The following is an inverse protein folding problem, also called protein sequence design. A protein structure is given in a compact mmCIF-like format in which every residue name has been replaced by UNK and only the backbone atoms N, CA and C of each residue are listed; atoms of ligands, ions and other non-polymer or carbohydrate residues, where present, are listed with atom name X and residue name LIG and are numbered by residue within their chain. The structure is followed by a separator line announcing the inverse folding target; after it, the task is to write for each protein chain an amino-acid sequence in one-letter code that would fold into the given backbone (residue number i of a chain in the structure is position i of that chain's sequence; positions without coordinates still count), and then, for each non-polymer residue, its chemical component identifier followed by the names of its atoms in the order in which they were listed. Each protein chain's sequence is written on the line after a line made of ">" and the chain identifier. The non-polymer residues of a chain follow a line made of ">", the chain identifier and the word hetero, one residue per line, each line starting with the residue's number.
data_IF_703489063491
#
_entry.id   IF_703489063491
#
_cell.length_a   1.000
_cell.length_b   1.000
_cell.length_c   1.000
_cell.angle_alpha   90.00
_cell.angle_beta   90.00
_cell.angle_gamma   90.00
#
_symmetry.space_group_name_H-M   'P 1'
#
loop_
_entity.id
_entity.type
_entity.pdbx_description
1 polymer ?
#
# COMPACT_ATOMS: atom_id res chain seq x y z
N UNK A 1 5.27 -5.23 -68.68
CA UNK A 1 3.83 -5.15 -68.86
C UNK A 1 2.97 -5.16 -68.34
N UNK A 2 2.33 -4.37 -68.17
CA UNK A 2 0.77 -3.97 -67.80
C UNK A 2 0.96 -4.13 -66.23
N UNK A 3 1.12 -3.34 -64.96
CA UNK A 3 0.67 -3.07 -63.71
C UNK A 3 -0.89 -2.03 -63.37
N UNK A 4 -1.79 -3.04 -63.46
CA UNK A 4 -3.03 -2.02 -62.83
C UNK A 4 -3.48 -1.55 -61.26
N UNK A 5 -2.92 -0.61 -61.11
CA UNK A 5 -3.18 -0.06 -59.67
C UNK A 5 -4.41 0.41 -59.46
N UNK A 6 -5.38 -0.69 -58.36
CA UNK A 6 -6.22 0.11 -57.83
C UNK A 6 -6.40 1.09 -56.90
N UNK A 7 -6.93 1.93 -56.51
CA UNK A 7 -6.98 3.32 -55.80
C UNK A 7 -8.15 2.39 -54.88
N UNK A 8 -7.64 2.97 -53.54
CA UNK A 8 -8.51 2.72 -52.45
C UNK A 8 -8.91 3.79 -51.84
N UNK A 9 -10.66 4.19 -51.93
CA UNK A 9 -11.34 5.32 -51.50
C UNK A 9 -11.09 5.72 -49.87
N UNK A 10 -10.78 6.62 -49.43
CA UNK A 10 -11.09 6.85 -47.93
C UNK A 10 -12.45 6.84 -47.23
N UNK A 11 -12.70 6.15 -46.30
CA UNK A 11 -13.47 5.96 -45.55
C UNK A 11 -13.75 7.27 -44.18
N UNK A 12 -14.99 7.92 -44.87
CA UNK A 12 -15.35 9.06 -43.79
C UNK A 12 -15.61 8.40 -42.45
N UNK A 13 -14.43 9.09 -41.12
CA UNK A 13 -15.23 8.43 -39.76
C UNK A 13 -15.83 10.14 -39.86
N UNK A 14 -17.24 9.37 -38.97
CA UNK A 14 -18.17 10.81 -38.54
C UNK A 14 -17.62 11.12 -36.89
N UNK A 15 -17.44 12.38 -37.41
CA UNK A 15 -17.04 13.44 -35.59
C UNK A 15 -18.69 13.25 -35.10
N UNK A 16 -18.78 13.04 -33.96
CA UNK A 16 -20.09 13.70 -33.59
C UNK A 16 -19.75 14.81 -32.70
N UNK A 17 -20.32 15.89 -32.95
CA UNK A 17 -19.91 16.86 -32.59
C UNK A 17 -21.32 17.79 -31.21
N UNK A 18 -20.23 17.85 -30.26
CA UNK A 18 -20.13 18.37 -28.72
C UNK A 18 -20.69 19.51 -28.58
N UNK A 19 -21.80 19.86 -28.06
CA UNK A 19 -22.50 21.48 -28.33
C UNK A 19 -21.59 22.12 -27.38
N UNK A 20 -21.37 23.50 -27.89
CA UNK A 20 -20.87 24.56 -26.68
C UNK A 20 -21.80 25.11 -26.69
N UNK A 21 -21.32 25.13 -25.40
CA UNK A 21 -22.06 26.26 -24.50
C UNK A 21 -21.12 27.93 -23.96
N UNK A 22 -21.86 28.64 -24.58
CA UNK A 22 -21.48 29.54 -24.21
C UNK A 22 -21.58 30.41 -22.71
N UNK A 23 -20.65 31.16 -22.22
CA UNK A 23 -20.65 32.28 -21.27
C UNK A 23 -21.65 33.68 -21.48
N UNK A 24 -21.89 34.20 -20.78
CA UNK A 24 -21.80 35.70 -21.01
C UNK A 24 -21.49 36.83 -21.28
N UNK A 25 -19.70 36.57 -21.22
CA UNK A 25 -18.79 37.20 -22.19
C UNK A 25 -18.49 36.78 -23.42
N UNK A 26 -18.83 36.07 -23.89
CA UNK A 26 -18.72 35.52 -25.07
C UNK A 26 -16.81 35.40 -25.84
N UNK A 27 -16.49 34.76 -24.55
CA UNK A 27 -14.85 34.54 -24.63
C UNK A 27 -15.20 32.86 -24.62
N UNK A 28 -14.66 32.31 -25.20
CA UNK A 28 -14.28 30.77 -25.22
C UNK A 28 -12.91 30.50 -24.80
N UNK A 29 -13.49 29.55 -23.18
CA UNK A 29 -12.49 29.57 -22.34
C UNK A 29 -12.29 27.94 -22.53
N UNK A 30 -11.23 26.87 -23.07
CA UNK A 30 -10.72 26.16 -23.62
C UNK A 30 -10.52 25.88 -22.81
N UNK A 31 -11.39 24.79 -21.28
CA UNK A 31 -10.67 24.04 -19.79
C UNK A 31 -9.78 22.75 -20.50
N UNK A 32 -8.66 23.00 -20.08
CA UNK A 32 -7.96 21.42 -20.40
C UNK A 32 -8.37 20.67 -18.90
N UNK A 33 -8.72 19.07 -19.48
CA UNK A 33 -8.98 18.38 -18.00
C UNK A 33 -7.67 18.13 -17.62
N UNK A 34 -7.80 18.49 -16.50
CA UNK A 34 -6.20 18.64 -15.27
C UNK A 34 -6.02 16.67 -15.73
N UNK A 35 -4.73 16.47 -15.66
CA UNK A 35 -4.56 14.96 -15.68
C UNK A 35 -4.12 14.38 -14.76
N UNK A 36 -4.45 15.24 -13.29
CA UNK A 36 -4.63 14.44 -11.58
C UNK A 36 -5.78 14.64 -11.22
N UNK A 37 -7.43 14.42 -12.07
CA UNK A 37 -8.54 14.22 -11.38
C UNK A 37 -8.47 13.28 -11.18
N UNK A 38 -8.48 13.32 -9.74
CA UNK A 38 -8.17 11.76 -8.54
C UNK A 38 -9.64 11.32 -9.06
N UNK A 39 -10.10 10.29 -8.93
CA UNK A 39 -11.09 9.47 -8.68
C UNK A 39 -11.62 9.64 -7.63
N UNK A 40 -12.88 10.63 -7.67
CA UNK A 40 -13.59 10.51 -6.35
C UNK A 40 -14.30 10.12 -5.80
N UNK A 41 -14.07 8.81 -5.82
CA UNK A 41 -14.82 7.38 -5.28
C UNK A 41 -13.70 6.26 -4.61
N UNK A 42 -13.35 7.26 -3.42
CA UNK A 42 -12.94 5.73 -2.96
C UNK A 42 -13.56 5.81 -1.52
N UNK A 43 -14.92 4.67 -1.91
CA UNK A 43 -15.96 4.77 -0.96
C UNK A 43 -15.40 4.10 0.89
N UNK A 44 -15.90 4.47 2.18
CA UNK A 44 -15.31 3.97 3.31
C UNK A 44 -15.61 2.64 3.07
N UNK A 45 -14.54 1.59 3.63
CA UNK A 45 -15.20 0.12 3.79
C UNK A 45 -16.14 -0.52 3.87
N UNK A 46 -17.09 0.11 4.99
CA UNK A 46 -18.20 -0.23 5.57
C UNK A 46 -19.34 0.31 4.38
N UNK A 47 -18.73 0.49 2.70
CA UNK A 47 -19.54 0.58 1.64
C UNK A 47 -19.72 -0.47 1.10
N UNK A 48 -18.54 -1.77 0.80
CA UNK A 48 -18.11 -2.31 0.43
C UNK A 48 -18.80 -3.93 0.30
N UNK A 49 -20.32 -3.77 1.14
CA UNK A 49 -21.25 -5.19 1.64
C UNK A 49 -22.21 -5.37 0.25
N UNK A 50 -21.61 -4.74 -0.81
CA UNK A 50 -22.23 -4.71 -2.27
C UNK A 50 -22.20 -4.77 -3.35
N UNK A 51 -20.84 -5.91 -3.65
CA UNK A 51 -20.54 -6.42 -4.79
C UNK A 51 -21.36 -7.90 -4.79
N UNK A 52 -22.29 -7.61 -5.63
CA UNK A 52 -23.39 -9.11 -5.49
C UNK A 52 -22.52 -9.63 -7.19
N UNK A 53 -21.50 -10.85 -6.63
CA UNK A 53 -21.12 -11.37 -8.33
C UNK A 53 -19.77 -11.80 -8.67
N UNK A 54 -18.88 -11.57 -7.38
CA UNK A 54 -17.31 -12.20 -7.26
C UNK A 54 -17.48 -13.12 -6.38
N UNK A 55 -16.94 -14.02 -6.54
CA UNK A 55 -17.20 -14.85 -5.16
C UNK A 55 -16.30 -14.29 -3.43
N UNK A 56 -16.86 -13.76 -2.84
CA UNK A 56 -16.84 -13.06 -1.72
C UNK A 56 -15.45 -13.30 -1.05
N UNK A 57 -14.65 -12.28 -0.75
CA UNK A 57 -13.32 -12.49 0.19
C UNK A 57 -13.75 -12.79 0.85
N UNK A 58 -13.19 -13.73 1.72
CA UNK A 58 -13.39 -14.72 3.15
C UNK A 58 -12.45 -13.40 4.17
N UNK A 59 -11.79 -12.23 4.24
CA UNK A 59 -11.40 -11.43 4.46
C UNK A 59 -11.79 -9.93 3.87
N UNK A 60 -12.01 -8.96 4.91
CA UNK A 60 -11.98 -7.43 4.53
C UNK A 60 -10.55 -6.67 3.98
N UNK A 61 -9.50 -6.99 4.33
CA UNK A 61 -8.11 -6.94 4.89
C UNK A 61 -7.42 -7.89 4.70
N UNK A 62 -6.31 -7.47 4.29
CA UNK A 62 -4.55 -8.45 4.26
C UNK A 62 -3.59 -7.15 4.99
N UNK A 63 -2.92 -7.49 6.07
CA UNK A 63 -2.40 -6.25 6.60
C UNK A 63 -1.08 -6.93 6.74
N UNK A 64 0.20 -6.78 5.82
CA UNK A 64 1.21 -7.27 5.84
C UNK A 64 2.16 -6.61 6.46
N UNK A 65 3.08 -6.85 7.62
CA UNK A 65 4.42 -5.95 7.80
C UNK A 65 5.54 -6.88 7.48
N UNK A 66 6.34 -5.76 7.12
CA UNK A 66 7.80 -5.86 6.51
C UNK A 66 8.68 -5.97 6.90
N UNK A 67 9.41 -7.17 7.01
CA UNK A 67 11.03 -7.63 7.80
C UNK A 67 11.92 -8.34 7.19
N UNK A 68 12.73 -8.75 7.61
CA UNK A 68 13.59 -10.07 7.40
C UNK A 68 13.61 -11.06 8.63
N UNK A 69 13.71 -12.33 7.77
CA UNK A 69 13.83 -13.25 9.15
C UNK A 69 15.27 -13.31 9.81
N UNK A 70 14.67 -13.84 11.48
CA UNK A 70 15.81 -13.89 12.05
C UNK A 70 16.26 -13.13 13.39
N UNK A 71 16.92 -13.76 14.51
CA UNK A 71 16.96 -12.90 15.58
C UNK A 71 17.78 -11.79 15.59
N UNK A 72 18.73 -11.87 14.73
CA UNK A 72 20.08 -10.87 14.45
C UNK A 72 19.13 -9.49 13.78
N UNK A 73 17.70 -9.67 12.98
CA UNK A 73 17.04 -8.71 12.44
C UNK A 73 15.94 -7.95 13.72
N UNK A 74 15.34 -8.94 14.07
CA UNK A 74 14.44 -7.92 14.98
C UNK A 74 14.49 -6.70 15.69
N UNK A 75 14.98 -6.30 15.76
CA UNK A 75 15.05 -4.83 16.32
C UNK A 75 15.90 -3.65 15.20
N UNK A 76 15.85 -4.07 14.18
CA UNK A 76 16.30 -3.46 12.84
C UNK A 76 15.30 -2.59 12.64
N UNK A 77 15.37 -0.95 11.93
CA UNK A 77 14.40 -0.57 11.67
C UNK A 77 13.73 -0.99 10.56
N UNK A 78 14.35 -2.51 9.33
CA UNK A 78 13.56 -2.94 8.48
C UNK A 78 12.92 -3.10 9.02
N UNK A 79 12.14 -4.15 10.48
CA UNK A 79 11.50 -4.82 10.26
C UNK A 79 10.72 -4.03 11.75
N UNK A 80 10.49 -2.69 11.44
CA UNK A 80 9.54 -1.86 12.05
C UNK A 80 8.22 -2.62 11.54
N UNK A 81 7.55 -2.60 10.50
CA UNK A 81 6.56 -3.74 9.51
C UNK A 81 5.86 -4.59 10.80
N UNK A 82 7.00 -5.70 10.54
CA UNK A 82 6.62 -7.41 11.43
C UNK A 82 6.66 -6.28 12.98
N UNK A 83 7.37 -5.46 13.93
CA UNK A 83 6.51 -4.90 15.26
C UNK A 83 5.55 -4.30 15.21
N UNK A 84 4.69 -3.90 14.16
CA UNK A 84 3.58 -3.23 14.43
C UNK A 84 2.75 -4.38 14.06
N UNK A 85 2.89 -5.29 13.40
CA UNK A 85 2.01 -6.79 12.90
C UNK A 85 2.26 -7.46 14.48
N UNK A 86 3.10 -7.53 15.16
CA UNK A 86 3.15 -8.65 16.48
C UNK A 86 2.14 -7.91 17.34
N UNK A 87 2.68 -6.05 17.20
CA UNK A 87 1.66 -5.31 18.04
C UNK A 87 0.08 -5.73 18.15
N UNK A 88 -0.10 -5.40 16.62
CA UNK A 88 -1.59 -5.75 16.63
C UNK A 88 -2.41 -6.69 16.88
N UNK A 89 -1.73 -8.03 16.36
CA UNK A 89 -1.70 -9.73 17.08
C UNK A 89 -1.88 -9.38 18.24
N UNK A 90 -1.17 -8.84 19.42
CA UNK A 90 -1.01 -8.93 20.98
C UNK A 90 -2.45 -8.32 21.24
N UNK A 91 -2.74 -6.72 20.84
CA UNK A 91 -4.33 -5.98 20.69
C UNK A 91 -5.20 -6.99 20.87
N UNK A 92 -5.53 -8.00 19.62
CA UNK A 92 -6.61 -8.76 18.97
C UNK A 92 -6.14 -10.11 19.69
N UNK A 93 -5.13 -10.25 20.95
CA UNK A 93 -5.64 -11.77 21.46
C UNK A 93 -4.77 -12.58 20.60
N UNK A 94 -4.56 -12.38 19.12
CA UNK A 94 -4.18 -13.36 18.26
C UNK A 94 -3.15 -13.54 18.43
N UNK A 95 -3.20 -15.47 17.70
CA UNK A 95 -1.95 -16.18 18.03
C UNK A 95 -1.47 -16.48 16.10
N UNK A 96 -0.42 -16.70 16.09
CA UNK A 96 0.26 -16.71 14.88
C UNK A 96 0.68 -18.41 14.35
N UNK A 97 -0.07 -18.86 12.97
CA UNK A 97 0.59 -19.62 12.51
C UNK A 97 1.63 -19.71 11.27
N UNK A 98 2.22 -20.43 10.90
CA UNK A 98 3.41 -20.82 10.13
C UNK A 98 2.58 -21.07 8.80
N UNK A 99 2.21 -19.98 7.54
CA UNK A 99 1.20 -20.48 6.27
C UNK A 99 1.81 -19.45 5.18
N UNK A 100 1.67 -19.45 4.26
CA UNK A 100 2.44 -18.80 2.87
C UNK A 100 3.55 -18.09 2.84
N UNK A 101 4.83 -18.92 3.68
CA UNK A 101 5.91 -18.72 3.62
C UNK A 101 6.80 -17.54 4.84
N UNK A 102 4.98 -17.45 5.95
CA UNK A 102 5.63 -16.62 6.81
C UNK A 102 4.43 -17.05 7.93
N UNK A 103 4.34 -15.90 9.26
CA UNK A 103 3.64 -16.01 9.64
C UNK A 103 2.02 -15.52 9.64
N UNK A 104 1.20 -16.01 9.97
CA UNK A 104 -0.17 -15.09 10.14
C UNK A 104 -1.28 -16.14 10.23
N UNK A 105 -1.88 -15.05 11.01
CA UNK A 105 -2.99 -14.78 12.16
C UNK A 105 -4.37 -14.12 11.13
N UNK A 106 -5.26 -14.75 11.69
CA UNK A 106 -6.75 -13.83 11.59
C UNK A 106 -7.53 -13.44 12.87
N UNK A 107 -7.83 -12.29 12.04
CA UNK A 107 -8.30 -11.37 13.75
C UNK A 107 -9.64 -10.48 13.47
N UNK A 108 -10.01 -9.85 14.60
CA UNK A 108 -11.40 -8.78 13.91
C UNK A 108 -10.73 -7.37 14.79
N UNK A 109 -10.68 -6.47 13.52
CA UNK A 109 -10.46 -4.82 14.22
C UNK A 109 -11.81 -4.66 14.04
N UNK A 110 -12.66 -3.90 14.70
CA UNK A 110 -13.75 -2.98 14.97
C UNK A 110 -14.79 -4.19 13.60
N UNK A 111 -15.58 -4.03 12.74
CA UNK A 111 -16.28 -4.75 12.29
C UNK A 111 -15.51 -5.79 11.30
N UNK A 112 -14.82 -5.30 11.14
CA UNK A 112 -13.97 -6.24 9.62
C UNK A 112 -12.83 -7.45 10.01
N UNK A 113 -13.01 -8.71 9.41
CA UNK A 113 -12.16 -9.44 9.44
C UNK A 113 -10.66 -8.99 8.59
N UNK A 114 -9.83 -9.09 9.70
CA UNK A 114 -8.32 -8.77 9.23
C UNK A 114 -7.43 -9.95 8.92
N UNK A 115 -6.53 -10.10 8.16
CA UNK A 115 -5.38 -11.12 8.27
C UNK A 115 -4.11 -10.36 8.63
N UNK A 116 -3.29 -10.83 9.96
CA UNK A 116 -1.95 -10.74 9.63
C UNK A 116 -1.09 -11.13 9.30
N UNK A 117 -0.16 -10.78 8.70
CA UNK A 117 0.89 -11.26 7.90
C UNK A 117 2.41 -11.05 8.00
N UNK A 118 2.99 -11.64 8.55
CA UNK A 118 4.83 -11.11 8.30
C UNK A 118 5.42 -12.48 7.27
N UNK A 119 5.03 -11.64 6.48
CA UNK A 119 6.71 -12.77 5.19
C UNK A 119 8.09 -12.96 6.55
N UNK A 120 8.36 -14.57 6.21
CA UNK A 120 9.36 -15.12 6.47
C UNK A 120 10.50 -15.19 5.34
N UNK A 121 10.05 -14.55 4.13
CA UNK A 121 11.01 -14.56 3.29
C UNK A 121 12.06 -13.31 3.55
N UNK A 122 13.12 -13.12 3.33
CA UNK A 122 14.19 -11.98 2.24
C UNK A 122 12.89 -10.98 2.37
N UNK A 123 13.20 -9.92 2.26
CA UNK A 123 12.88 -8.50 2.28
C UNK A 123 12.77 -8.33 0.91
N UNK A 124 13.30 -8.54 -0.36
CA UNK A 124 13.14 -8.90 -1.66
C UNK A 124 12.29 -9.97 -2.44
N UNK A 125 11.94 -10.77 -1.26
CA UNK A 125 11.14 -11.41 -1.70
C UNK A 125 9.84 -11.90 -0.91
N UNK A 126 9.67 -10.49 -0.02
CA UNK A 126 7.84 -10.56 0.43
C UNK A 126 6.70 -10.41 -0.61
N UNK A 127 6.78 -10.43 -1.57
CA UNK A 127 5.73 -10.53 -2.90
C UNK A 127 5.33 -11.84 -2.34
N UNK A 128 5.73 -12.89 -2.36
CA UNK A 128 6.00 -14.33 -3.12
C UNK A 128 4.90 -14.43 -1.85
N UNK A 129 5.10 -14.49 -0.41
CA UNK A 129 3.99 -14.51 0.81
C UNK A 129 2.94 -13.89 0.81
N UNK A 130 2.70 -12.14 0.49
CA UNK A 130 1.58 -11.67 0.43
C UNK A 130 0.77 -12.14 -0.86
N UNK A 131 1.33 -12.50 -2.07
CA UNK A 131 0.53 -12.69 -3.08
C UNK A 131 -0.11 -13.99 -2.92
N UNK A 132 0.59 -14.80 -2.78
CA UNK A 132 0.08 -16.27 -2.20
C UNK A 132 -0.97 -16.03 -1.19
N UNK A 133 -0.86 -15.43 0.07
CA UNK A 133 -2.03 -15.11 0.77
C UNK A 133 -3.24 -14.44 0.27
N UNK A 134 -3.25 -13.29 0.20
CA UNK A 134 -4.02 -12.73 -1.15
C UNK A 134 -4.73 -13.33 -1.97
N UNK A 135 -4.19 -14.46 -2.43
CA UNK A 135 -4.71 -15.13 -3.68
C UNK A 135 -5.66 -16.51 -2.63
N UNK A 136 -5.34 -16.79 -1.86
CA UNK A 136 -5.87 -17.65 -1.17
C UNK A 136 -7.25 -17.17 -0.10
N UNK A 137 -6.98 -15.99 0.30
CA UNK A 137 -7.99 -14.92 0.43
C UNK A 137 -8.69 -14.36 -0.17
N UNK A 138 -8.76 -14.13 -1.34
CA UNK A 138 -9.22 -13.77 -2.68
C UNK A 138 -9.78 -12.13 -2.59
N UNK A 139 -8.34 -11.33 -1.77
CA UNK A 139 -8.16 -9.81 -1.25
C UNK A 139 -7.58 -9.46 -2.55
N UNK A 140 -8.46 -8.38 -3.27
CA UNK A 140 -7.55 -7.43 -4.27
C UNK A 140 -6.61 -6.83 -3.76
N UNK A 141 -5.80 -6.15 -5.15
CA UNK A 141 -4.69 -5.18 -4.29
C UNK A 141 -4.80 -3.98 -3.43
N UNK A 142 -6.21 -3.44 -3.65
CA UNK A 142 -6.10 -2.35 -2.52
C UNK A 142 -6.90 -2.74 -1.18
N UNK A 143 -7.17 -3.82 -1.22
CA UNK A 143 -7.28 -4.42 0.11
C UNK A 143 -5.89 -5.04 0.95
N UNK A 144 -5.05 -5.03 -0.02
CA UNK A 144 -3.84 -5.22 0.62
C UNK A 144 -2.94 -3.81 1.68
N UNK A 145 -3.09 -3.76 2.73
CA UNK A 145 -2.45 -3.04 3.25
C UNK A 145 -0.80 -3.47 4.08
N UNK A 146 0.32 -2.69 3.25
CA UNK A 146 1.37 -3.26 4.06
C UNK A 146 2.25 -2.13 4.72
N UNK A 147 2.46 -2.15 5.87
CA UNK A 147 3.40 -1.78 6.70
C UNK A 147 4.91 -1.52 6.60
N UNK A 148 5.63 -0.63 6.39
CA UNK A 148 7.10 -1.08 6.01
C UNK A 148 7.44 0.41 6.86
N UNK A 149 9.48 0.57 6.95
CA UNK A 149 9.85 1.52 6.95
C UNK A 149 10.23 2.81 5.55
N UNK A 150 10.37 3.62 5.83
CA UNK A 150 10.80 5.03 4.96
C UNK A 150 11.78 5.55 5.38
N UNK A 151 12.71 5.90 4.89
CA UNK A 151 14.30 6.75 4.66
C UNK A 151 13.77 8.40 4.69
N UNK A 152 12.94 8.37 3.68
CA UNK A 152 12.52 9.56 3.61
C UNK A 152 11.32 10.66 4.47
N UNK A 153 11.04 9.84 5.76
CA UNK A 153 10.26 10.09 6.50
C UNK A 153 11.19 10.46 7.50
N UNK A 154 10.99 11.79 8.75
CA UNK A 154 11.60 12.01 9.97
C UNK A 154 10.93 10.61 10.81
N UNK A 155 12.08 10.66 11.73
CA UNK A 155 11.57 9.25 12.61
C UNK A 155 10.46 9.46 13.52
N UNK A 156 9.60 8.32 12.96
CA UNK A 156 8.09 8.32 13.82
C UNK A 156 7.05 9.08 13.34
N UNK A 157 7.28 9.78 11.97
CA UNK A 157 6.68 10.65 11.38
C UNK A 157 5.75 8.98 11.07
N UNK A 158 4.68 9.54 10.66
CA UNK A 158 3.53 8.03 9.86
C UNK A 158 2.96 9.04 8.56
N UNK A 159 3.01 8.31 7.30
CA UNK A 159 1.84 8.49 6.32
C UNK A 159 1.24 7.31 5.89
N UNK A 160 0.04 7.49 5.45
CA UNK A 160 -1.14 6.28 5.22
C UNK A 160 -1.46 6.86 3.81
N UNK A 161 -1.20 6.19 2.45
CA UNK A 161 -1.68 6.23 1.26
C UNK A 161 -1.88 4.44 0.38
N UNK A 162 -3.09 5.13 -0.52
CA UNK A 162 -2.65 4.23 -1.49
C UNK A 162 -2.41 4.27 -2.66
N UNK A 163 -0.95 3.47 -3.20
CA UNK A 163 -0.09 2.92 -4.48
C UNK A 163 0.75 4.42 -4.07
N UNK A 164 1.29 4.84 -5.49
CA UNK A 164 2.25 5.67 -5.77
C UNK A 164 4.13 5.25 -5.87
N UNK A 165 4.99 5.70 -5.80
CA UNK A 165 6.37 5.68 -5.79
C UNK A 165 7.02 4.59 -4.62
N UNK A 166 7.74 3.75 -5.48
CA UNK A 166 8.28 2.86 -4.05
C UNK A 166 9.40 3.03 -3.65
N UNK A 167 10.21 4.11 -3.93
CA UNK A 167 11.25 4.88 -3.13
C UNK A 167 12.30 4.01 -3.00
N UNK A 168 12.78 2.97 -4.14
CA UNK A 168 13.96 1.95 -4.02
C UNK A 168 13.72 1.34 -2.88
N UNK A 169 12.72 0.62 -2.09
CA UNK A 169 12.26 -0.41 -0.74
C UNK A 169 12.36 -1.40 -1.82
N UNK A 170 13.09 -2.39 -0.94
CA UNK A 170 12.80 -3.82 -2.63
C UNK A 170 11.60 -4.65 -2.22
N UNK A 171 11.45 -4.88 -0.79
CA UNK A 171 10.07 -5.24 -0.19
C UNK A 171 8.68 -4.67 -1.41
N UNK A 172 8.55 -3.48 -1.32
CA UNK A 172 7.64 -2.85 -2.07
C UNK A 172 8.00 -3.39 -3.47
N UNK A 173 8.99 -3.57 -4.12
CA UNK A 173 8.92 -3.60 -5.65
C UNK A 173 8.47 -5.23 -5.66
N UNK A 174 9.16 -5.97 -4.75
CA UNK A 174 8.62 -7.72 -4.80
C UNK A 174 7.25 -7.84 -4.76
N UNK A 175 6.61 -7.20 -4.18
CA UNK A 175 5.09 -6.89 -3.79
C UNK A 175 4.68 -6.34 -4.90
N UNK A 176 4.66 -5.12 -5.74
CA UNK A 176 4.30 -4.56 -6.86
C UNK A 176 4.21 -5.47 -8.06
N UNK A 177 5.60 -6.15 -8.06
CA UNK A 177 5.92 -6.96 -9.09
C UNK A 177 4.99 -8.44 -8.75
N UNK A 178 4.75 -9.02 -7.73
CA UNK A 178 3.65 -10.33 -7.57
C UNK A 178 1.92 -10.01 -7.66
N UNK A 179 2.23 -8.99 -7.32
CA UNK A 179 0.61 -8.62 -7.30
C UNK A 179 0.09 -7.87 -8.56
N UNK A 180 1.15 -7.69 -9.70
CA UNK A 180 1.14 -7.22 -10.73
C UNK A 180 0.76 -5.58 -11.08
N UNK A 181 0.54 -4.71 -9.38
CA UNK A 181 0.34 -3.33 -9.44
C UNK A 181 0.88 -2.50 -8.55
N UNK A 182 1.34 -1.56 -8.51
CA UNK A 182 1.67 -0.83 -6.95
C UNK A 182 0.46 -0.26 -6.45
N UNK A 183 -0.83 -0.24 -6.67
CA UNK A 183 -1.96 0.27 -6.10
C UNK A 183 -2.09 -0.77 -5.09
N UNK A 184 -1.41 -0.36 -4.12
CA UNK A 184 -1.74 -0.96 -2.93
C UNK A 184 -1.74 -0.51 -1.58
N UNK A 185 -2.34 -0.02 -0.16
CA UNK A 185 -2.78 0.35 0.99
C UNK A 185 -1.19 0.45 1.10
N UNK A 186 -0.44 1.32 2.39
CA UNK A 186 0.68 1.42 2.60
C UNK A 186 0.42 2.40 3.84
N UNK A 187 1.30 1.97 5.08
CA UNK A 187 1.26 2.80 6.05
C UNK A 187 2.81 2.69 6.13
N UNK A 188 3.42 3.96 5.53
CA UNK A 188 4.85 4.44 5.39
C UNK A 188 5.31 4.41 7.37
N UNK A 189 6.50 4.38 7.74
CA UNK A 189 6.91 4.61 9.22
C UNK A 189 8.23 4.96 8.67
N UNK A 190 8.13 6.75 9.14
CA UNK A 190 9.42 7.51 9.19
C UNK A 190 10.66 6.49 10.01
N UNK A 191 11.68 5.82 9.39
CA UNK A 191 12.88 5.70 10.14
C UNK A 191 14.23 6.72 9.64
N UNK A 192 14.40 7.95 9.50
CA UNK A 192 15.19 8.82 8.70
C UNK A 192 16.50 8.28 8.17
N UNK A 193 16.82 9.20 7.64
CA UNK A 193 18.70 8.71 6.74
C UNK A 193 19.97 8.92 7.77
N UNK A 194 20.46 7.80 7.05
CA UNK A 194 21.84 8.49 8.01
C UNK A 194 22.15 9.95 7.83
N UNK A 195 22.62 10.67 9.07
CA UNK A 195 22.74 12.15 9.46
C UNK A 195 24.11 12.32 8.39
N UNK A 196 24.75 13.19 8.66
CA UNK A 196 25.72 13.83 7.99
C UNK A 196 26.98 13.03 8.58
N UNK A 197 28.02 13.23 8.12
CA UNK A 197 29.02 11.96 9.10
C UNK A 197 28.82 10.14 9.54
N UNK A 198 27.41 10.12 9.02
CA UNK A 198 27.46 8.54 9.65
C UNK A 198 27.94 7.36 8.32
N UNK A 199 29.12 7.00 8.79
CA UNK A 199 30.01 6.23 8.07
C UNK A 199 28.78 5.24 6.82
N UNK A 200 27.64 4.77 7.72
CA UNK A 200 26.74 3.61 6.94
C UNK A 200 25.73 4.61 5.46
N UNK A 201 26.20 3.36 4.53
CA UNK A 201 25.03 3.65 3.58
C UNK A 201 23.31 3.69 4.23
N UNK A 202 22.37 3.86 3.15
CA UNK A 202 21.35 3.22 3.51
C UNK A 202 20.79 2.53 4.02
N UNK A 203 21.35 1.33 3.39
CA UNK A 203 20.57 -0.15 3.46
C UNK A 203 21.75 -0.61 4.36
N UNK A 204 22.71 -0.19 5.28
CA UNK A 204 23.18 -0.42 6.44
C UNK A 204 22.53 0.06 7.53
N UNK A 205 22.17 1.17 7.21
CA UNK A 205 21.60 2.16 8.22
C UNK A 205 19.85 1.45 8.64
N UNK A 206 19.11 1.02 7.57
CA UNK A 206 18.28 0.37 7.79
C UNK A 206 18.40 -0.77 8.22
N UNK A 207 19.08 -1.76 8.42
CA UNK A 207 19.36 -3.00 9.29
C UNK A 207 20.43 -2.84 10.21
N UNK A 208 20.11 -1.40 11.26
CA UNK A 208 20.67 -1.07 12.18
C UNK A 208 19.54 -0.66 13.47
N UNK A 209 19.21 -0.99 14.69
CA UNK A 209 18.39 -1.26 15.50
C UNK A 209 17.93 0.33 15.55
N UNK A 210 17.12 0.90 16.33
CA UNK A 210 16.48 2.10 16.59
C UNK A 210 17.86 2.60 17.62
N UNK A 211 18.01 4.01 17.97
CA UNK A 211 18.69 4.62 18.82
C UNK A 211 18.09 4.75 19.70
N UNK A 212 18.97 4.86 21.01
CA UNK A 212 18.73 4.69 22.65
C UNK A 212 17.07 5.74 22.36
N UNK A 213 17.54 6.38 22.03
CA UNK A 213 16.86 8.48 21.87
C UNK A 213 15.70 8.16 21.04
N UNK A 214 15.22 7.30 20.02
CA UNK A 214 14.35 7.22 19.31
C UNK A 214 13.54 5.76 19.83
N UNK A 215 12.20 6.46 20.74
CA UNK A 215 11.10 5.88 21.41
C UNK A 215 10.61 4.82 20.25
N UNK A 216 11.00 3.37 19.76
CA UNK A 216 10.50 2.75 18.90
C UNK A 216 8.84 2.26 19.87
N UNK A 217 9.09 1.98 21.20
CA UNK A 217 7.53 1.57 21.33
C UNK A 217 6.48 2.15 20.95
N UNK A 218 7.09 3.55 21.07
CA UNK A 218 5.97 4.86 20.74
C UNK A 218 5.61 4.92 19.32
N UNK A 219 6.86 4.91 18.86
CA UNK A 219 6.02 4.61 17.04
C UNK A 219 5.66 3.53 17.23
N UNK A 220 6.17 1.95 17.47
CA UNK A 220 5.16 1.18 16.86
C UNK A 220 3.69 1.15 17.54
N UNK A 221 3.08 1.54 18.96
CA UNK A 221 2.19 1.92 19.03
C UNK A 221 1.64 3.06 18.42
N UNK A 222 1.88 3.89 18.24
CA UNK A 222 1.63 4.74 17.42
C UNK A 222 0.89 4.63 15.80
N UNK A 223 1.74 3.49 15.13
CA UNK A 223 1.53 2.93 14.10
C UNK A 223 0.41 1.74 13.74
N UNK A 224 0.43 1.08 15.43
CA UNK A 224 -0.90 0.01 15.35
C UNK A 224 -1.81 1.17 15.28
N UNK A 225 -2.04 1.96 16.34
CA UNK A 225 -3.22 3.25 16.17
C UNK A 225 -3.91 3.59 14.78
N UNK A 226 -2.56 3.77 13.82
CA UNK A 226 -2.86 4.37 12.68
C UNK A 226 -3.26 3.35 11.84
N UNK A 227 -3.33 1.84 12.07
CA UNK A 227 -3.48 0.54 11.15
C UNK A 227 -5.32 0.80 11.33
N UNK A 228 -5.40 0.68 13.08
CA UNK A 228 -6.63 0.52 13.47
C UNK A 228 -7.93 1.45 13.24
N UNK A 229 -7.59 2.86 12.68
CA UNK A 229 -8.17 3.83 12.75
C UNK A 229 -8.09 3.89 11.13
N UNK A 230 -6.98 3.35 10.13
CA UNK A 230 -7.59 2.96 8.61
C UNK A 230 -8.56 1.74 8.42
N UNK A 231 -8.54 0.60 9.30
CA UNK A 231 -9.54 -0.53 9.47
C UNK A 231 -10.63 0.14 9.73
N UNK A 232 -10.96 0.87 10.55
CA UNK A 232 -12.25 1.63 11.16
C UNK A 232 -12.82 2.69 10.50
N UNK A 233 -12.04 3.39 10.26
CA UNK A 233 -12.51 5.18 9.57
C UNK A 233 -12.04 5.31 8.10
N UNK A 234 -11.74 4.14 7.83
CA UNK A 234 -10.51 4.60 6.06
C UNK A 234 -9.70 5.62 6.24
N UNK A 235 -9.17 5.07 4.65
CA UNK A 235 -7.55 5.92 4.44
C UNK A 235 -7.78 7.66 4.95
N UNK A 236 -8.88 8.06 3.76
CA UNK A 236 -8.99 9.70 4.38
C UNK A 236 -9.04 10.39 5.85
N UNK A 237 -9.90 9.30 6.88
CA UNK A 237 -9.69 10.24 8.74
C UNK A 237 -8.01 9.64 8.94
N UNK A 238 -7.39 8.23 8.50
CA UNK A 238 -6.36 7.75 8.49
C UNK A 238 -5.30 9.12 8.70
N UNK A 239 -5.33 9.67 7.23
CA UNK A 239 -4.45 10.38 6.61
C UNK A 239 -4.70 11.60 7.40
N UNK A 240 -5.86 12.59 7.78
CA UNK A 240 -6.29 13.32 8.97
C UNK A 240 -5.35 13.64 9.83
N UNK A 241 -5.22 12.48 10.63
CA UNK A 241 -4.92 12.12 11.79
C UNK A 241 -3.78 11.60 11.98
N UNK A 242 -3.20 11.23 11.18
CA UNK A 242 -1.54 10.45 11.57
C UNK A 242 -0.88 10.90 10.23
N UNK A 243 -0.87 11.43 9.14
CA UNK A 243 0.26 12.15 7.77
C UNK A 243 1.01 13.37 8.33
#
# INVERSE_FOLDING_TARGET
>A
MGVCARRIAPGSVGTKATSLGTDRSGHAAWRIPSPYALPTHIKPLAVRLFRRGEAASTLDLLIAGLGNPGARYERDRHNVGWMVVDELARRGEATFKSKFDGRLCETRMSDSRVALLEPETYMNESGRSISAAARYFKVVPEDVLVVHDDVDLDVGRLQARLGGGLAGHNGLRSIAQALGTPEFLRLRIGVGRPGRGDPRDVADYVLAPFEAHEDREAIVSRAADAVEALVSEGLEAAQQRFN
#
